data_IF_516267501022
#
_entry.id   IF_516267501022
#
_cell.length_a   1.000
_cell.length_b   1.000
_cell.length_c   1.000
_cell.angle_alpha   90.00
_cell.angle_beta   90.00
_cell.angle_gamma   90.00
#
_symmetry.space_group_name_H-M   'P 1'
#
loop_
_entity.id
_entity.type
_entity.pdbx_description
1 polymer ?
#
# COMPACT_ATOMS: atom_id res chain seq x y z
N UNK A 1 8.27 7.66 0.94
CA UNK A 1 8.89 6.73 2.61
C UNK A 1 8.24 6.67 3.69
N UNK A 2 8.13 5.39 3.90
CA UNK A 2 6.99 5.23 4.93
C UNK A 2 7.35 5.37 6.02
N UNK A 3 8.15 6.11 6.63
CA UNK A 3 8.32 6.46 8.20
C UNK A 3 9.43 5.60 8.88
N UNK A 4 10.00 4.20 8.09
CA UNK A 4 11.04 3.82 8.01
C UNK A 4 12.67 4.17 8.46
N UNK A 5 13.18 4.03 8.78
CA UNK A 5 14.81 4.67 8.81
C UNK A 5 15.62 4.48 7.86
N UNK A 6 15.29 3.38 7.23
CA UNK A 6 15.78 3.04 5.40
C UNK A 6 14.76 3.11 4.55
N UNK A 7 15.22 3.46 3.39
CA UNK A 7 14.23 2.86 2.34
C UNK A 7 14.04 1.56 2.13
N UNK A 8 12.84 1.13 1.95
CA UNK A 8 12.34 -0.19 1.42
C UNK A 8 12.12 -0.16 -0.06
N UNK A 9 13.14 -0.92 -0.59
CA UNK A 9 13.12 -1.37 -2.04
C UNK A 9 12.45 -2.57 -2.29
N UNK A 10 11.19 -2.42 -3.23
CA UNK A 10 10.61 -3.65 -3.28
C UNK A 10 10.80 -3.96 -5.34
N UNK A 11 11.23 -5.33 -5.41
CA UNK A 11 12.02 -5.94 -6.72
C UNK A 11 10.25 -5.91 -7.14
N UNK A 12 10.11 -5.35 -8.35
CA UNK A 12 8.71 -5.99 -9.34
C UNK A 12 9.17 -7.22 -10.10
N UNK A 13 8.28 -8.26 -9.65
CA UNK A 13 7.96 -9.30 -10.30
C UNK A 13 7.94 -9.18 -12.02
N UNK A 14 8.26 -9.37 -12.88
CA UNK A 14 8.37 -9.85 -14.53
C UNK A 14 6.91 -9.46 -14.80
N UNK A 15 6.71 -8.89 -15.88
CA UNK A 15 5.35 -8.82 -16.43
C UNK A 15 4.41 -7.53 -15.56
N UNK A 16 4.69 -6.81 -14.76
CA UNK A 16 4.09 -5.52 -13.96
C UNK A 16 4.62 -4.15 -14.78
N UNK A 17 4.08 -3.51 -14.71
CA UNK A 17 4.36 -2.36 -14.91
C UNK A 17 4.09 -1.05 -13.73
N UNK A 18 4.60 -0.51 -12.79
CA UNK A 18 4.24 0.39 -11.71
C UNK A 18 4.27 1.85 -11.97
N UNK A 19 3.67 2.75 -12.17
CA UNK A 19 3.36 4.10 -12.64
C UNK A 19 3.08 5.10 -10.98
N UNK A 20 3.62 5.95 -10.83
CA UNK A 20 3.59 6.94 -9.12
C UNK A 20 3.16 7.94 -10.02
N UNK A 21 1.98 8.06 -10.51
CA UNK A 21 0.94 9.37 -10.83
C UNK A 21 1.34 10.68 -9.96
N UNK A 22 1.48 10.23 -8.33
CA UNK A 22 1.72 11.03 -8.01
C UNK A 22 2.40 10.59 -6.62
N UNK A 23 2.80 11.45 -5.97
CA UNK A 23 4.19 10.61 -4.79
C UNK A 23 3.49 9.80 -3.59
N UNK A 24 1.96 9.77 -3.48
CA UNK A 24 1.56 9.21 -2.92
C UNK A 24 0.27 7.86 -3.19
N UNK A 25 0.64 7.75 -4.63
CA UNK A 25 -0.21 6.84 -5.25
C UNK A 25 0.67 6.15 -6.61
N UNK A 26 0.16 4.59 -6.17
CA UNK A 26 1.11 3.67 -6.77
C UNK A 26 -0.09 2.93 -7.42
N UNK A 27 0.13 3.08 -8.83
CA UNK A 27 -0.97 2.61 -10.13
C UNK A 27 -0.03 1.38 -10.44
N UNK A 28 -0.70 -0.07 -9.85
CA UNK A 28 0.16 -0.99 -10.55
C UNK A 28 -0.92 -1.67 -11.94
N UNK A 29 0.10 -2.04 -12.84
CA UNK A 29 -0.66 -2.65 -14.20
C UNK A 29 0.30 -3.94 -14.63
N UNK A 30 -0.71 -4.78 -14.77
CA UNK A 30 -0.14 -5.96 -15.15
C UNK A 30 -1.25 -7.30 -16.47
N UNK A 31 -0.73 -8.06 -16.75
CA UNK A 31 -1.64 -8.48 -17.59
C UNK A 31 -2.47 -10.00 -16.65
N UNK A 32 -1.39 -10.26 -15.59
CA UNK A 32 -2.02 -11.68 -14.90
C UNK A 32 -2.50 -10.76 -13.43
N UNK A 33 -3.93 -10.98 -13.33
CA UNK A 33 -4.60 -10.26 -11.56
C UNK A 33 -3.98 -11.15 -10.81
N UNK A 34 -3.63 -12.22 -10.89
CA UNK A 34 -2.83 -13.04 -9.55
C UNK A 34 -1.74 -11.98 -8.91
N UNK A 35 -0.96 -12.34 -9.97
CA UNK A 35 0.72 -11.65 -10.27
C UNK A 35 0.04 -10.09 -9.57
N UNK A 36 -0.78 -9.45 -9.88
CA UNK A 36 -0.92 -8.04 -9.46
C UNK A 36 -1.29 -7.67 -7.98
N UNK A 37 -2.14 -8.48 -8.35
CA UNK A 37 -3.28 -8.91 -6.63
C UNK A 37 -2.00 -9.24 -5.51
N UNK A 38 -1.23 -10.06 -5.88
CA UNK A 38 0.07 -10.68 -4.96
C UNK A 38 0.97 -9.37 -4.82
N UNK A 39 1.21 -8.47 -5.83
CA UNK A 39 2.30 -7.50 -5.64
C UNK A 39 1.73 -6.00 -4.63
N UNK A 40 0.25 -6.39 -4.95
CA UNK A 40 -0.56 -5.47 -4.41
C UNK A 40 -0.61 -5.47 -3.34
N UNK A 41 -0.68 -6.60 -2.44
CA UNK A 41 -1.09 -7.24 -1.03
C UNK A 41 0.03 -7.13 -0.39
N UNK A 42 1.31 -7.32 -0.82
CA UNK A 42 3.04 -7.24 -0.60
C UNK A 42 3.27 -5.75 -0.49
N UNK A 43 3.07 -4.96 -1.34
CA UNK A 43 3.40 -3.30 -1.10
C UNK A 43 2.18 -3.15 0.17
N UNK A 44 1.17 -3.30 0.27
CA UNK A 44 0.43 -3.15 1.22
C UNK A 44 0.98 -3.50 2.57
N UNK A 45 1.25 -4.95 2.81
CA UNK A 45 1.83 -5.45 4.11
C UNK A 45 3.41 -4.75 4.70
N UNK A 46 3.78 -3.66 3.54
CA UNK A 46 4.70 -3.02 4.59
C UNK A 46 4.12 -2.09 5.42
N UNK A 47 3.44 -1.53 5.27
CA UNK A 47 2.74 -0.53 6.42
C UNK A 47 1.09 -0.59 6.29
N UNK A 48 0.48 -1.26 6.61
CA UNK A 48 -0.68 -1.72 6.74
C UNK A 48 -1.64 -0.59 7.67
N UNK A 49 -2.64 -0.02 7.17
CA UNK A 49 -3.57 0.70 7.55
C UNK A 49 -4.10 0.95 8.90
N UNK A 50 -3.33 1.88 9.59
CA UNK A 50 -3.61 1.27 11.04
C UNK A 50 -5.66 1.86 11.47
N UNK A 51 -5.93 1.42 12.58
CA UNK A 51 -7.19 1.39 13.05
C UNK A 51 -7.23 2.83 13.59
N UNK A 52 -6.95 3.43 13.98
CA UNK A 52 -6.72 4.65 14.83
C UNK A 52 -6.93 5.84 13.87
N UNK A 53 -5.97 6.11 13.04
CA UNK A 53 -5.23 7.59 12.21
C UNK A 53 -5.82 6.76 10.30
N UNK A 54 -5.97 5.36 10.13
CA UNK A 54 -5.97 5.28 9.08
C UNK A 54 -4.73 5.12 8.19
N UNK A 55 -3.64 5.78 8.56
CA UNK A 55 -2.51 5.79 7.97
C UNK A 55 -1.72 4.96 7.97
N UNK A 56 -1.39 4.63 6.42
CA UNK A 56 -0.38 3.39 5.55
C UNK A 56 -0.83 3.36 4.01
N UNK A 57 -0.52 2.29 3.70
CA UNK A 57 -0.81 1.75 2.39
C UNK A 57 -2.13 1.21 2.58
N UNK A 58 -3.33 2.08 1.52
CA UNK A 58 -4.38 1.32 1.59
C UNK A 58 -4.21 0.77 -0.06
N UNK A 59 -6.08 0.15 -0.29
CA UNK A 59 -6.18 0.13 -1.62
C UNK A 59 -7.18 1.45 -1.87
N UNK A 60 -7.36 2.02 -3.02
CA UNK A 60 -7.92 3.08 -3.52
C UNK A 60 -9.47 3.34 -2.89
N UNK A 61 -9.92 2.07 -3.19
CA UNK A 61 -11.63 1.91 -2.88
C UNK A 61 -11.56 1.09 -1.46
N UNK A 62 -10.39 1.16 -0.44
CA UNK A 62 -10.83 0.43 0.64
C UNK A 62 -11.15 1.37 1.95
N UNK A 63 -12.51 0.47 2.69
CA UNK A 63 -13.06 1.29 3.67
C UNK A 63 -11.90 1.13 4.64
N UNK A 64 -11.61 1.80 5.09
CA UNK A 64 -10.35 1.64 6.65
C UNK A 64 -11.49 1.96 7.78
N UNK A 65 -11.82 0.86 9.00
CA UNK A 65 -12.71 1.30 10.04
C UNK A 65 -11.94 2.29 10.98
N UNK A 66 -12.09 2.86 11.00
CA UNK A 66 -11.42 3.90 12.36
C UNK A 66 -12.13 3.45 13.80
N UNK A 67 -11.23 3.71 15.04
CA UNK A 67 -11.56 3.50 16.37
C UNK A 67 -11.21 4.76 16.36
N UNK A 68 -12.10 4.68 17.77
CA UNK A 68 -11.65 6.46 18.52
C UNK A 68 -10.77 6.50 19.52
N UNK A 69 -9.88 7.10 19.76
CA UNK A 69 -8.95 7.29 20.68
C UNK A 69 -9.60 7.04 21.98
N UNK A 70 -9.27 6.25 23.44
CA UNK A 70 -9.90 6.13 24.56
C UNK A 70 -9.77 7.58 25.28
N UNK A 71 -10.68 8.78 25.16
CA UNK A 71 -10.67 9.82 26.10
C UNK A 71 -10.69 9.37 27.11
N UNK A 72 -9.74 10.03 27.98
CA UNK A 72 -9.98 9.90 29.63
C UNK A 72 -11.32 11.15 29.92
#
# INVERSE_FOLDING_TARGET
SLGFSHPIVHDMPNGIKVETPTQTEILIKGIDKQLVGQVAAEVRAYRSPEPYKGKGVRYANEVVVIKETKKK
#
